data_IF_820720751156
#
_entry.id   IF_820720751156
#
_cell.length_a   1.000
_cell.length_b   1.000
_cell.length_c   1.000
_cell.angle_alpha   90.00
_cell.angle_beta   90.00
_cell.angle_gamma   90.00
#
_symmetry.space_group_name_H-M   'P 1'
#
loop_
_entity.id
_entity.type
_entity.pdbx_description
1 polymer ?
#
# COMPACT_ATOMS: atom_id res chain seq x y z
N UNK A 1 25.91 25.87 -3.95
CA UNK A 1 26.69 24.63 -3.31
C UNK A 1 25.87 24.73 -1.56
N UNK A 2 24.44 24.01 -1.68
CA UNK A 2 23.80 24.29 -0.61
C UNK A 2 24.01 22.11 -0.28
N UNK A 3 23.95 21.76 0.93
CA UNK A 3 23.85 20.88 1.85
C UNK A 3 22.65 19.66 1.48
N UNK A 4 21.48 20.57 1.79
CA UNK A 4 20.47 19.94 1.35
C UNK A 4 20.10 19.54 0.03
N UNK A 5 20.82 20.52 -1.13
CA UNK A 5 20.54 20.14 -2.50
C UNK A 5 21.15 18.95 -2.74
N UNK A 6 22.17 18.34 -2.10
CA UNK A 6 23.32 17.29 -2.14
C UNK A 6 23.13 16.28 -1.42
N UNK A 7 21.73 16.29 -0.75
CA UNK A 7 21.41 15.50 0.09
C UNK A 7 20.13 14.82 -0.88
N UNK A 8 19.25 15.53 -1.01
CA UNK A 8 17.73 15.25 -1.40
C UNK A 8 17.98 15.28 -3.42
N UNK A 9 18.77 15.66 -3.78
CA UNK A 9 18.87 15.65 -5.44
C UNK A 9 19.93 14.53 -5.81
N UNK A 10 20.10 14.15 -6.77
CA UNK A 10 18.41 13.24 -7.29
C UNK A 10 17.80 13.03 -6.26
N UNK A 11 16.14 13.35 -6.52
CA UNK A 11 14.98 12.49 -5.73
C UNK A 11 14.85 10.56 -6.11
N UNK A 12 14.67 9.95 -5.43
CA UNK A 12 14.86 8.48 -5.14
C UNK A 12 13.94 8.22 -6.11
N UNK A 13 11.87 8.49 -5.55
CA UNK A 13 11.18 8.08 -6.65
C UNK A 13 10.34 9.58 -6.86
N UNK A 14 9.72 9.37 -7.82
CA UNK A 14 8.97 10.46 -8.19
C UNK A 14 7.35 9.56 -8.73
N UNK A 15 6.59 10.28 -8.08
CA UNK A 15 5.20 9.21 -7.85
C UNK A 15 4.26 10.02 -8.55
N UNK A 16 3.31 9.65 -10.01
CA UNK A 16 2.15 10.61 -10.47
C UNK A 16 1.63 10.32 -11.46
N UNK A 17 0.52 10.50 -12.10
CA UNK A 17 -0.43 9.50 -13.24
C UNK A 17 0.18 9.57 -14.26
N UNK A 18 0.10 9.01 -14.95
CA UNK A 18 0.78 9.00 -16.79
C UNK A 18 -0.10 10.22 -17.65
N UNK A 19 -1.27 10.87 -16.74
CA UNK A 19 -1.93 11.77 -18.11
C UNK A 19 -0.69 13.08 -17.82
N UNK A 20 0.15 13.51 -17.11
CA UNK A 20 0.86 14.46 -16.93
C UNK A 20 2.62 14.59 -17.13
N UNK A 21 2.90 13.10 -18.20
CA UNK A 21 4.11 12.25 -18.11
C UNK A 21 4.95 14.24 -18.78
N UNK A 22 4.42 14.43 -19.99
CA UNK A 22 4.69 15.40 -21.23
C UNK A 22 4.95 16.92 -20.10
N UNK A 23 3.84 17.36 -19.62
CA UNK A 23 3.82 18.69 -18.79
C UNK A 23 4.34 18.89 -17.50
N UNK A 24 4.32 17.49 -16.78
CA UNK A 24 4.74 17.25 -15.44
C UNK A 24 6.39 16.96 -15.61
N UNK A 25 6.42 15.57 -15.76
CA UNK A 25 7.53 14.81 -15.44
C UNK A 25 8.37 15.11 -16.34
N UNK A 26 8.07 15.33 -17.99
CA UNK A 26 9.74 15.61 -18.57
C UNK A 26 10.33 17.21 -18.57
N UNK A 27 8.89 18.61 -18.21
CA UNK A 27 9.44 19.18 -17.98
C UNK A 27 10.48 19.31 -17.19
N UNK A 28 10.05 18.15 -15.87
CA UNK A 28 11.66 18.46 -14.75
C UNK A 28 12.79 17.83 -14.91
N UNK A 29 12.31 16.71 -15.90
CA UNK A 29 13.51 16.31 -16.31
C UNK A 29 14.58 17.18 -17.62
N UNK A 30 13.77 18.35 -17.96
CA UNK A 30 14.60 19.35 -18.69
C UNK A 30 15.37 20.05 -18.17
N UNK A 31 14.79 20.65 -17.24
CA UNK A 31 15.15 21.30 -16.34
C UNK A 31 16.32 20.78 -15.30
N UNK A 32 15.85 19.68 -15.07
CA UNK A 32 17.31 18.93 -13.99
C UNK A 32 18.36 18.93 -14.78
N UNK A 33 18.25 18.69 -16.34
CA UNK A 33 19.72 18.38 -16.76
C UNK A 33 20.02 19.98 -17.40
N UNK A 34 19.26 21.06 -17.23
CA UNK A 34 20.00 22.57 -17.92
C UNK A 34 20.32 22.72 -16.51
N UNK A 35 19.64 22.70 -15.58
CA UNK A 35 20.43 23.65 -14.41
C UNK A 35 20.80 22.90 -13.18
N UNK A 36 21.05 21.39 -12.79
CA UNK A 36 21.55 21.06 -12.27
C UNK A 36 22.81 19.96 -13.05
N UNK A 37 22.81 20.16 -14.26
CA UNK A 37 23.38 18.66 -14.89
C UNK A 37 22.97 17.19 -14.95
N UNK A 38 22.36 16.91 -14.23
CA UNK A 38 21.42 15.62 -13.67
C UNK A 38 20.18 15.34 -13.63
N UNK A 39 20.44 13.84 -13.76
CA UNK A 39 18.47 13.62 -13.55
C UNK A 39 17.75 14.03 -12.28
N UNK A 40 16.77 14.58 -12.36
CA UNK A 40 16.00 14.96 -11.05
C UNK A 40 15.50 14.13 -10.29
N UNK A 41 15.36 12.48 -10.57
CA UNK A 41 14.46 11.23 -10.09
C UNK A 41 15.40 10.36 -10.48
N UNK A 42 15.33 8.91 -9.96
CA UNK A 42 15.96 8.12 -10.19
C UNK A 42 14.63 6.72 -10.86
N UNK A 43 13.39 7.19 -10.41
CA UNK A 43 12.69 6.33 -10.53
C UNK A 43 11.19 7.13 -11.56
N UNK A 44 10.29 6.92 -11.72
CA UNK A 44 9.12 7.19 -12.15
C UNK A 44 7.84 6.09 -12.02
N UNK A 45 7.35 6.43 -10.98
CA UNK A 45 6.12 5.38 -10.33
C UNK A 45 4.70 5.94 -10.91
N UNK A 46 3.94 5.27 -12.09
CA UNK A 46 3.15 5.43 -12.45
C UNK A 46 1.52 4.97 -11.53
N UNK A 47 0.90 5.63 -11.29
CA UNK A 47 -0.46 5.22 -10.24
C UNK A 47 -1.94 5.14 -11.22
N UNK A 48 -2.27 4.64 -11.12
CA UNK A 48 -3.78 4.04 -11.65
C UNK A 48 -4.13 5.72 -11.40
N UNK A 49 -5.59 5.81 -12.22
CA UNK A 49 -6.35 6.94 -11.71
C UNK A 49 -7.67 6.54 -11.58
N UNK A 50 -8.17 7.42 -10.39
CA UNK A 50 -9.90 6.95 -9.86
C UNK A 50 -10.83 6.96 -10.76
N UNK A 51 -11.33 5.63 -11.13
CA UNK A 51 -12.67 6.12 -11.79
C UNK A 51 -13.69 5.30 -11.26
N UNK A 52 -15.07 5.77 -11.75
CA UNK A 52 -16.38 5.18 -10.82
C UNK A 52 -16.37 3.66 -11.51
N UNK A 53 -17.46 2.92 -10.82
CA UNK A 53 -17.88 1.65 -11.60
C UNK A 53 -17.93 1.80 -12.88
N UNK A 54 -18.41 2.73 -13.38
CA UNK A 54 -18.42 2.60 -14.94
C UNK A 54 -17.33 2.50 -15.65
N UNK A 55 -16.19 2.90 -15.03
CA UNK A 55 -14.84 3.17 -15.85
C UNK A 55 -14.86 4.73 -16.22
N UNK A 56 -15.72 5.19 -15.96
CA UNK A 56 -15.78 6.86 -15.96
C UNK A 56 -15.12 7.74 -15.52
N UNK A 57 -13.99 8.71 -15.91
CA UNK A 57 -13.40 9.91 -15.28
C UNK A 57 -14.37 10.50 -13.92
N UNK A 58 -13.72 10.27 -12.69
CA UNK A 58 -14.62 10.89 -11.51
C UNK A 58 -14.99 12.49 -11.72
N UNK A 59 -15.98 13.28 -11.73
CA UNK A 59 -15.82 14.55 -11.83
C UNK A 59 -16.99 15.26 -10.86
N UNK A 60 -17.17 16.40 -9.82
CA UNK A 60 -17.68 17.07 -9.48
C UNK A 60 -18.96 17.05 -10.13
N UNK A 61 -19.53 17.68 -11.45
CA UNK A 61 -20.36 18.07 -12.32
C UNK A 61 -21.60 16.38 -12.09
N UNK A 62 -20.43 15.33 -12.18
CA UNK A 62 -21.18 13.93 -12.34
C UNK A 62 -21.62 13.50 -11.25
N UNK A 63 -21.03 14.30 -10.69
CA UNK A 63 -21.82 13.67 -8.60
C UNK A 63 -21.26 12.05 -8.52
N UNK A 64 -20.44 11.87 -9.20
CA UNK A 64 -19.85 10.73 -9.44
C UNK A 64 -18.08 10.47 -8.30
N UNK A 65 -18.11 11.74 -7.71
CA UNK A 65 -16.83 11.76 -6.85
C UNK A 65 -16.95 11.63 -5.35
N UNK A 66 -16.95 10.47 -4.89
CA UNK A 66 -17.28 10.64 -3.58
C UNK A 66 -16.41 11.29 -2.62
N UNK A 67 -16.75 12.37 -1.29
CA UNK A 67 -15.64 12.85 -0.66
C UNK A 67 -14.67 12.26 0.21
N UNK A 68 -13.68 11.88 0.55
CA UNK A 68 -12.66 11.32 0.85
C UNK A 68 -13.28 11.81 2.18
N UNK A 69 -13.71 12.45 2.90
CA UNK A 69 -13.75 12.97 4.60
C UNK A 69 -14.60 12.47 4.78
N UNK A 70 -15.94 11.88 3.75
CA UNK A 70 -16.93 11.56 3.91
C UNK A 70 -16.98 9.83 4.32
N UNK A 71 -16.22 9.38 3.31
CA UNK A 71 -15.21 7.40 3.23
C UNK A 71 -14.24 7.08 4.97
N UNK A 72 -13.65 8.61 4.90
CA UNK A 72 -13.01 8.10 5.89
C UNK A 72 -13.88 8.43 7.47
N UNK A 73 -14.58 9.33 7.63
CA UNK A 73 -15.79 9.34 8.54
C UNK A 73 -15.99 7.90 8.55
N UNK A 74 -16.80 7.10 7.29
CA UNK A 74 -17.23 5.83 7.31
C UNK A 74 -16.54 4.90 7.82
N UNK A 75 -15.44 4.45 7.06
CA UNK A 75 -14.71 3.26 6.80
C UNK A 75 -13.60 3.55 7.95
N UNK A 76 -13.55 4.90 8.42
CA UNK A 76 -11.68 5.39 9.09
C UNK A 76 -10.63 5.03 7.64
N UNK A 77 -9.78 6.35 7.90
CA UNK A 77 -8.70 6.59 6.89
C UNK A 77 -7.85 5.09 6.73
N UNK A 78 -7.53 4.53 7.54
CA UNK A 78 -6.81 2.96 7.03
C UNK A 78 -7.82 2.27 6.45
N UNK A 79 -9.16 2.27 6.08
CA UNK A 79 -9.85 1.24 5.79
C UNK A 79 -9.66 1.99 4.57
N UNK A 80 -9.92 2.78 4.24
CA UNK A 80 -10.02 3.89 2.72
C UNK A 80 -8.75 3.57 2.26
N UNK A 81 -7.34 3.80 3.12
CA UNK A 81 -6.00 3.93 2.30
C UNK A 81 -5.94 2.18 2.04
N UNK A 82 -6.30 1.35 2.95
CA UNK A 82 -5.96 -0.32 2.61
C UNK A 82 -6.71 -0.29 1.08
N UNK A 83 -7.99 0.02 1.16
CA UNK A 83 -8.73 -0.35 0.19
C UNK A 83 -8.52 -0.13 -1.07
N UNK A 84 -7.87 1.30 -1.03
CA UNK A 84 -7.64 1.82 -2.81
C UNK A 84 -5.98 1.12 -2.88
N UNK A 85 -5.55 1.20 -2.04
CA UNK A 85 -3.86 0.28 -2.49
C UNK A 85 -4.13 -1.71 -3.07
N UNK A 86 -5.17 -2.12 -2.06
CA UNK A 86 -5.38 -3.27 -3.11
C UNK A 86 -6.19 -3.15 -4.29
N UNK A 87 -6.69 -2.45 -4.99
CA UNK A 87 -7.40 -2.24 -5.56
C UNK A 87 -6.13 -1.39 -6.66
N UNK A 88 -5.00 -1.08 -6.21
CA UNK A 88 -4.65 -0.31 -6.98
C UNK A 88 -3.30 -0.57 -7.74
N UNK A 89 -3.24 -1.69 -8.63
CA UNK A 89 -2.16 -2.36 -9.17
C UNK A 89 -1.00 -1.11 -10.22
N UNK A 90 -0.01 -1.13 -10.25
CA UNK A 90 0.93 -0.32 -10.84
C UNK A 90 -0.07 -0.20 -12.45
N UNK A 91 0.12 1.37 -12.66
CA UNK A 91 -0.37 1.67 -14.19
C UNK A 91 -1.58 1.25 -14.89
N UNK A 92 -2.27 0.67 -14.08
CA UNK A 92 -3.94 0.84 -13.78
C UNK A 92 -4.86 1.27 -13.29
N UNK A 93 -5.90 2.16 -14.26
CA UNK A 93 -6.96 2.54 -13.46
C UNK A 93 -7.97 2.02 -12.47
N UNK A 94 -7.88 2.55 -11.22
CA UNK A 94 -8.65 2.27 -10.03
C UNK A 94 -10.39 2.20 -10.15
N UNK A 95 -11.30 1.16 -10.76
CA UNK A 95 -12.55 1.15 -10.64
C UNK A 95 -12.56 1.24 -8.85
N UNK A 96 -13.30 2.60 -8.49
CA UNK A 96 -13.78 2.74 -6.92
C UNK A 96 -14.79 2.53 -6.50
N UNK A 97 -15.09 1.26 -5.74
CA UNK A 97 -15.85 0.83 -4.99
C UNK A 97 -16.23 0.96 -3.50
N UNK A 98 -17.07 1.57 -2.70
CA UNK A 98 -17.17 1.79 -1.38
C UNK A 98 -16.92 0.23 -0.77
N UNK A 99 -17.19 -0.68 -1.35
CA UNK A 99 -16.90 -2.32 -0.93
C UNK A 99 -15.40 -2.54 -0.08
N UNK A 100 -14.78 -1.73 -1.46
CA UNK A 100 -13.29 -1.57 -1.22
C UNK A 100 -12.62 -1.43 0.71
N UNK A 101 -13.27 0.07 0.84
CA UNK A 101 -13.22 0.71 1.56
C UNK A 101 -13.76 -0.19 2.95
N UNK A 102 -14.44 -1.07 2.99
CA UNK A 102 -15.17 -1.95 4.36
C UNK A 102 -13.95 -2.96 4.29
N UNK A 103 -13.76 -3.74 3.09
CA UNK A 103 -13.06 -4.85 3.28
C UNK A 103 -11.57 -4.22 3.80
N UNK A 104 -11.14 -3.11 4.21
CA UNK A 104 -9.89 -2.73 4.32
C UNK A 104 -10.08 -2.18 6.18
N UNK A 105 -11.29 -1.68 6.30
CA UNK A 105 -11.45 -1.83 7.37
C UNK A 105 -12.19 -3.15 8.83
N UNK A 106 -12.85 -4.29 7.69
CA UNK A 106 -12.57 -5.15 8.26
C UNK A 106 -11.18 -6.09 8.55
N UNK A 107 -10.37 -5.74 7.75
CA UNK A 107 -9.45 -6.09 7.66
C UNK A 107 -8.39 -5.33 9.12
N UNK A 108 -8.40 -4.10 9.32
CA UNK A 108 -7.88 -3.41 9.73
C UNK A 108 -8.38 -3.61 11.51
N UNK A 109 -9.72 -4.07 11.71
CA UNK A 109 -10.34 -4.31 12.79
C UNK A 109 -10.17 -5.49 13.33
N UNK A 110 -10.08 -6.28 12.05
CA UNK A 110 -9.30 -7.86 12.61
C UNK A 110 -8.00 -7.93 13.20
N UNK A 111 -7.52 -7.61 12.66
CA UNK A 111 -5.54 -7.20 13.26
C UNK A 111 -6.05 -7.33 14.93
N UNK A 112 -6.51 -5.61 14.91
CA UNK A 112 -6.92 -4.39 16.17
C UNK A 112 -7.76 -5.89 17.60
N UNK A 113 -8.66 -6.46 16.81
CA UNK A 113 -8.95 -7.57 17.42
C UNK A 113 -8.30 -8.73 18.25
N UNK A 114 -7.41 -8.91 17.54
CA UNK A 114 -6.25 -10.23 17.24
C UNK A 114 -5.47 -9.94 18.42
N UNK A 115 -4.73 -8.58 18.37
CA UNK A 115 -4.17 -7.85 18.92
C UNK A 115 -4.30 -7.96 20.46
N UNK A 116 -5.60 -7.12 20.40
CA UNK A 116 -6.43 -6.99 21.99
C UNK A 116 -6.68 -8.64 22.72
N UNK A 117 -6.87 -9.45 21.77
CA UNK A 117 -7.12 -10.48 22.63
C UNK A 117 -5.64 -11.27 23.28
N UNK A 118 -4.45 -11.26 22.28
CA UNK A 118 -3.28 -11.54 22.88
C UNK A 118 -2.62 -10.79 23.96
N UNK A 119 -2.97 -9.24 23.88
CA UNK A 119 -2.77 -8.49 25.35
C UNK A 119 -3.20 -8.98 26.10
N UNK A 120 -4.55 -9.70 26.45
CA UNK A 120 -5.03 -9.94 27.35
C UNK A 120 -4.71 -11.32 27.91
N UNK A 121 -3.52 -11.66 27.53
CA UNK A 121 -2.58 -13.29 27.72
C UNK A 121 -2.15 -12.72 28.73
N UNK A 122 -1.70 -13.67 30.15
CA UNK A 122 -0.94 -14.03 30.73
C UNK A 122 0.03 -15.12 30.26
N UNK A 123 1.23 -14.51 30.53
CA UNK A 123 2.50 -15.20 30.15
C UNK A 123 3.12 -16.73 31.08
N UNK A 124 2.99 -17.26 31.17
CA UNK A 124 3.45 -17.81 32.14
C UNK A 124 4.65 -19.08 31.90
N UNK A 125 5.27 -19.30 32.71
CA UNK A 125 6.77 -20.49 32.79
C UNK A 125 6.44 -21.64 32.74
N UNK A 126 6.25 -22.35 31.10
CA UNK A 126 5.78 -23.79 31.79
C UNK A 126 6.64 -24.40 30.12
N UNK A 127 6.63 -25.88 30.40
CA UNK A 127 7.21 -26.39 28.94
C UNK A 127 6.32 -26.55 27.70
N UNK A 128 6.49 -25.92 26.94
CA UNK A 128 5.20 -25.83 26.00
C UNK A 128 4.96 -27.33 25.24
N UNK A 129 3.33 -27.67 24.95
CA UNK A 129 3.21 -29.20 24.17
C UNK A 129 4.10 -29.70 23.01
N UNK A 130 4.67 -30.09 22.54
CA UNK A 130 5.20 -30.78 21.32
C UNK A 130 4.13 -29.99 20.09
N UNK A 131 3.34 -29.68 19.96
CA UNK A 131 2.30 -29.58 18.26
C UNK A 131 2.47 -28.03 18.53
N UNK A 132 2.31 -27.53 19.94
CA UNK A 132 2.37 -25.63 19.75
C UNK A 132 4.15 -25.46 18.94
N UNK A 133 4.97 -26.30 19.37
CA UNK A 133 6.75 -25.89 19.07
C UNK A 133 6.34 -26.21 17.54
N UNK A 134 5.75 -27.11 16.44
CA UNK A 134 5.75 -27.40 15.87
C UNK A 134 4.58 -26.27 15.06
N UNK A 135 3.46 -25.91 15.44
CA UNK A 135 2.90 -24.97 15.26
C UNK A 135 3.60 -23.53 14.84
N UNK A 136 4.13 -23.11 16.17
CA UNK A 136 5.23 -21.63 15.98
C UNK A 136 5.95 -21.88 14.81
N UNK A 137 6.72 -22.92 14.77
CA UNK A 137 8.25 -23.38 14.01
C UNK A 137 7.47 -23.54 12.73
N UNK A 138 6.59 -23.75 12.24
CA UNK A 138 5.58 -24.17 11.01
C UNK A 138 5.03 -22.17 10.13
N UNK A 139 4.44 -21.45 11.59
CA UNK A 139 4.07 -20.28 11.12
C UNK A 139 5.48 -19.12 10.74
N UNK A 140 6.41 -19.30 11.83
CA UNK A 140 7.97 -18.72 11.59
C UNK A 140 8.33 -19.12 10.09
N UNK A 141 8.46 -20.29 9.86
CA UNK A 141 8.65 -20.45 7.70
C UNK A 141 7.85 -19.58 7.26
N UNK A 142 6.50 -19.93 7.38
CA UNK A 142 5.73 -18.67 6.25
C UNK A 142 5.74 -17.29 6.58
N UNK A 143 5.89 -16.64 7.58
CA UNK A 143 6.27 -15.87 8.32
C UNK A 143 7.60 -14.85 7.21
N UNK A 144 8.81 -15.66 7.63
CA UNK A 144 9.53 -15.59 6.42
C UNK A 144 9.70 -15.84 5.12
N UNK A 145 8.90 -16.93 4.66
CA UNK A 145 8.59 -16.46 2.83
C UNK A 145 8.07 -15.79 2.60
N UNK A 146 7.03 -15.39 3.75
CA UNK A 146 5.79 -14.21 3.09
C UNK A 146 6.63 -12.69 3.32
N UNK A 147 8.17 -12.57 4.68
CA UNK A 147 9.00 -11.12 4.02
C UNK A 147 9.32 -11.48 2.78
N UNK A 148 10.06 -12.66 2.26
CA UNK A 148 11.04 -12.42 1.17
C UNK A 148 10.75 -12.10 0.16
N UNK A 149 8.93 -13.00 -0.05
CA UNK A 149 8.59 -12.13 -1.19
C UNK A 149 7.86 -10.93 -0.92
N UNK A 150 7.03 -10.25 -0.01
CA UNK A 150 7.42 -8.54 0.15
C UNK A 150 8.42 -8.05 0.34
N UNK A 151 9.56 -8.20 0.23
CA UNK A 151 10.79 -7.32 0.16
C UNK A 151 11.08 -7.42 -1.26
N UNK A 152 10.58 -8.74 -2.56
CA UNK A 152 11.02 -8.60 -3.58
C UNK A 152 9.94 -7.95 -4.39
N UNK A 153 8.54 -7.96 -3.91
CA UNK A 153 7.79 -6.83 -4.64
C UNK A 153 7.56 -5.40 -4.25
N UNK A 154 7.94 -5.42 -2.93
CA UNK A 154 8.65 -3.65 -2.91
C UNK A 154 9.60 -3.56 -3.99
N UNK A 155 10.70 -4.23 -4.30
CA UNK A 155 11.57 -3.96 -5.23
C UNK A 155 11.22 -3.60 -6.46
N UNK A 156 10.35 -4.04 -6.84
CA UNK A 156 9.73 -4.46 -8.01
C UNK A 156 8.64 -3.41 -8.75
N UNK A 157 8.23 -2.39 -6.97
CA UNK A 157 7.15 -1.73 -7.14
C UNK A 157 5.58 -1.96 -7.03
N UNK A 158 5.53 -3.22 -7.02
CA UNK A 158 4.08 -4.42 -6.85
C UNK A 158 3.43 -3.99 -5.33
N UNK A 159 2.96 -2.96 -5.11
CA UNK A 159 3.02 -2.85 -3.71
C UNK A 159 1.52 -3.01 -3.78
N UNK A 160 0.31 -3.43 -3.92
CA UNK A 160 -0.93 -3.90 -4.03
C UNK A 160 -0.72 -5.62 -3.59
N UNK A 161 0.32 -6.08 -4.41
CA UNK A 161 0.50 -7.58 -4.23
C UNK A 161 1.14 -8.08 -2.94
N UNK A 162 2.14 -6.80 -2.52
CA UNK A 162 2.75 -6.77 -1.49
C UNK A 162 1.85 -7.10 -0.08
N UNK A 163 0.80 -5.68 -0.25
CA UNK A 163 -0.01 -5.75 0.89
C UNK A 163 -1.33 -6.97 0.90
N UNK A 164 -1.38 -7.60 -0.67
CA UNK A 164 -2.19 -8.84 -0.49
C UNK A 164 -1.53 -9.93 0.00
N UNK A 165 -0.16 -10.02 0.16
CA UNK A 165 0.48 -10.84 0.78
C UNK A 165 0.38 -10.79 2.21
N UNK A 166 0.39 -9.85 2.86
CA UNK A 166 0.10 -9.24 4.34
C UNK A 166 -1.10 -9.94 4.25
N UNK A 167 -2.05 -9.60 3.61
CA UNK A 167 -3.42 -9.80 4.07
C UNK A 167 -3.76 -11.19 4.02
N UNK A 168 -3.02 -12.07 3.38
CA UNK A 168 -3.64 -13.65 3.28
C UNK A 168 -2.67 -14.13 4.37
N UNK A 169 -1.54 -13.97 4.53
CA UNK A 169 -0.77 -14.41 5.94
C UNK A 169 -1.66 -13.99 6.97
N UNK A 170 -2.06 -12.84 7.24
CA UNK A 170 -2.93 -13.05 8.35
C UNK A 170 -4.23 -13.43 8.73
N UNK A 171 -4.75 -13.21 7.29
CA UNK A 171 -6.24 -13.59 7.94
C UNK A 171 -6.69 -15.52 7.40
N UNK A 172 -5.94 -15.70 6.22
CA UNK A 172 -5.55 -17.26 6.05
C UNK A 172 -5.20 -18.04 6.87
N UNK A 173 -4.27 -17.64 7.60
CA UNK A 173 -2.61 -18.33 7.57
C UNK A 173 -2.58 -18.23 9.17
N UNK A 174 -2.73 -17.32 9.89
CA UNK A 174 -2.49 -16.50 11.23
C UNK A 174 -3.60 -16.88 12.02
N UNK A 175 -4.90 -16.25 11.78
CA UNK A 175 -6.18 -16.29 12.38
C UNK A 175 -7.02 -17.35 11.76
N UNK A 176 -7.14 -17.94 11.12
CA UNK A 176 -8.17 -19.13 10.83
C UNK A 176 -8.01 -20.32 11.92
#
# INVERSE_FOLDING_TARGET
DNEEMKYYYPTSDLVTGPDIIFFWVARMIMAGYEYMGDMPFRNVYFTGIVRDKLGRKMSKSLGNSPDPLDLIDKYGADGVRMGMMLSAPAGNDILFDDTLCEQGRNFNNKIWNAFRLVEGWEVADGTQPEANKIAVEWFNAKLRQANAEIDDLFKKYRISEALMTVYKLFWDEFSS
#
